data_IF_386195312658
#
_entry.id   IF_386195312658
#
_cell.length_a   1.000
_cell.length_b   1.000
_cell.length_c   1.000
_cell.angle_alpha   90.00
_cell.angle_beta   90.00
_cell.angle_gamma   90.00
#
_symmetry.space_group_name_H-M   'P 1'
#
loop_
_entity.id
_entity.type
_entity.pdbx_description
1 polymer ?
#
# COMPACT_ATOMS: atom_id res chain seq x y z
N UNK A 1 38.78 -3.08 -38.27
CA UNK A 1 39.14 -4.28 -36.74
C UNK A 1 37.77 -3.52 -36.14
N UNK A 2 36.81 -4.69 -35.86
CA UNK A 2 35.41 -4.26 -35.49
C UNK A 2 36.00 -3.89 -33.73
N UNK A 3 35.56 -3.04 -33.42
CA UNK A 3 35.79 -2.85 -31.45
C UNK A 3 34.97 -4.23 -31.02
N UNK A 4 35.40 -5.43 -30.10
CA UNK A 4 34.41 -6.32 -29.73
C UNK A 4 34.25 -5.96 -28.32
N UNK A 5 33.09 -5.46 -27.98
CA UNK A 5 32.56 -4.75 -26.53
C UNK A 5 33.18 -5.98 -25.53
N UNK A 6 33.46 -6.03 -24.55
CA UNK A 6 33.83 -7.32 -23.37
C UNK A 6 32.44 -6.89 -22.32
N UNK A 7 31.67 -5.96 -22.44
CA UNK A 7 30.75 -5.82 -21.03
C UNK A 7 29.84 -7.19 -20.84
N UNK A 8 29.55 -7.58 -20.04
CA UNK A 8 28.73 -8.30 -19.63
C UNK A 8 26.94 -8.00 -20.03
N UNK A 9 26.46 -7.77 -21.49
CA UNK A 9 24.93 -7.67 -21.15
C UNK A 9 24.38 -8.26 -20.17
N UNK A 10 23.71 -7.56 -19.23
CA UNK A 10 22.89 -8.25 -18.13
C UNK A 10 21.63 -8.82 -19.26
N UNK A 11 20.74 -9.52 -18.30
CA UNK A 11 19.66 -10.26 -18.74
C UNK A 11 18.76 -8.93 -19.48
N UNK A 12 18.75 -9.73 -20.84
CA UNK A 12 17.26 -8.61 -21.14
C UNK A 12 16.16 -8.94 -21.07
N UNK A 13 15.64 -8.68 -20.17
CA UNK A 13 14.06 -8.69 -19.92
C UNK A 13 13.38 -8.97 -21.49
N UNK A 14 13.31 -10.12 -21.55
CA UNK A 14 12.15 -10.47 -23.32
C UNK A 14 11.10 -9.81 -23.50
N UNK A 15 10.49 -9.10 -24.57
CA UNK A 15 9.46 -8.62 -24.71
C UNK A 15 8.08 -9.60 -24.69
N UNK A 16 8.38 -10.66 -24.66
CA UNK A 16 7.20 -11.93 -24.48
C UNK A 16 7.33 -12.19 -23.48
N UNK A 17 7.53 -11.80 -21.92
CA UNK A 17 7.02 -12.24 -20.74
C UNK A 17 5.90 -11.81 -20.73
N UNK A 18 4.74 -12.83 -20.64
CA UNK A 18 3.34 -12.46 -20.13
C UNK A 18 3.13 -12.52 -18.56
N UNK A 19 2.48 -11.58 -18.25
CA UNK A 19 2.31 -11.42 -16.63
C UNK A 19 1.16 -12.09 -16.41
N UNK A 20 1.43 -13.05 -15.48
CA UNK A 20 -0.16 -13.47 -14.94
C UNK A 20 -0.40 -12.50 -13.22
N UNK A 21 -1.44 -11.66 -13.54
CA UNK A 21 -2.19 -11.29 -12.53
C UNK A 21 -2.89 -12.14 -12.06
N UNK A 22 -2.33 -12.76 -10.22
CA UNK A 22 -2.76 -13.33 -9.46
C UNK A 22 -3.79 -12.98 -8.33
N UNK A 23 -5.04 -13.24 -8.61
CA UNK A 23 -5.91 -12.63 -7.62
C UNK A 23 -5.39 -13.71 -5.78
N UNK A 24 -4.94 -12.59 -5.25
CA UNK A 24 -4.74 -13.65 -4.17
C UNK A 24 -6.23 -14.16 -2.99
N UNK A 25 -6.43 -14.68 -2.12
CA UNK A 25 -7.75 -15.08 -1.80
C UNK A 25 -7.46 -14.33 -0.34
N UNK A 26 -8.76 -13.75 -0.33
CA UNK A 26 -9.38 -12.19 0.89
C UNK A 26 -9.34 -12.90 2.27
N UNK A 27 -9.04 -14.48 2.67
CA UNK A 27 -9.42 -14.58 3.84
C UNK A 27 -8.16 -14.62 4.42
N UNK A 28 -8.18 -14.09 5.83
CA UNK A 28 -6.74 -13.45 6.93
C UNK A 28 -7.48 -13.37 7.93
N UNK A 29 -6.45 -13.73 8.64
CA UNK A 29 -6.82 -13.21 10.70
C UNK A 29 -7.47 -12.26 10.73
N UNK A 30 -8.94 -12.39 11.58
CA UNK A 30 -9.20 -11.39 12.44
C UNK A 30 -8.29 -11.07 13.76
N UNK A 31 -8.36 -9.52 13.90
CA UNK A 31 -7.26 -8.73 14.63
C UNK A 31 -8.38 -8.57 15.67
N UNK A 32 -8.46 -8.47 17.13
CA UNK A 32 -9.41 -7.71 17.87
C UNK A 32 -8.62 -7.47 19.41
N UNK A 33 -8.47 -6.45 19.91
CA UNK A 33 -7.69 -6.19 21.12
C UNK A 33 -6.03 -6.76 20.87
N UNK A 34 -5.41 -6.36 20.22
CA UNK A 34 -4.33 -6.91 19.77
C UNK A 34 -4.26 -8.50 20.01
N UNK A 35 -4.69 -9.27 19.67
CA UNK A 35 -5.24 -11.24 19.76
C UNK A 35 -5.82 -11.09 18.19
N UNK A 36 -5.03 -12.54 17.43
CA UNK A 36 -5.68 -13.34 16.64
C UNK A 36 -6.94 -13.91 17.03
N UNK A 37 -8.14 -13.75 16.77
CA UNK A 37 -9.70 -14.30 17.33
C UNK A 37 -10.33 -15.41 16.26
N UNK A 38 -9.54 -15.73 15.43
CA UNK A 38 -10.63 -16.49 14.72
C UNK A 38 -9.71 -15.81 12.92
N UNK A 39 -11.28 -15.96 11.85
CA UNK A 39 -10.79 -15.60 10.22
C UNK A 39 -11.59 -14.66 9.75
N UNK A 40 -11.33 -13.85 9.07
CA UNK A 40 -12.38 -12.93 8.02
C UNK A 40 -12.03 -13.14 6.87
N UNK A 41 -13.11 -12.21 6.41
CA UNK A 41 -13.11 -12.48 4.51
C UNK A 41 -13.52 -11.36 3.96
N UNK A 42 -13.64 -11.63 2.67
CA UNK A 42 -14.10 -10.04 1.54
C UNK A 42 -14.31 -8.78 2.57
N UNK A 43 -15.39 -8.24 2.52
CA UNK A 43 -15.55 -6.80 3.24
C UNK A 43 -14.93 -6.91 4.15
N UNK A 44 -14.88 -8.06 5.53
CA UNK A 44 -14.43 -7.26 6.87
C UNK A 44 -12.67 -7.74 6.71
N UNK A 45 -12.36 -8.26 6.11
CA UNK A 45 -11.15 -8.51 5.68
C UNK A 45 -10.42 -7.23 4.95
N UNK A 46 -11.07 -6.48 4.20
CA UNK A 46 -10.35 -5.26 3.44
C UNK A 46 -11.02 -4.08 4.59
N UNK A 47 -11.73 -4.17 5.08
CA UNK A 47 -12.26 -2.71 6.61
C UNK A 47 -10.93 -3.10 7.38
N UNK A 48 -10.34 -4.35 7.97
CA UNK A 48 -9.65 -4.51 8.93
C UNK A 48 -8.05 -4.09 8.20
N UNK A 49 -7.60 -4.31 6.58
CA UNK A 49 -6.46 -3.70 5.90
C UNK A 49 -6.33 -2.40 5.87
N UNK A 50 -7.37 -1.38 5.55
CA UNK A 50 -7.58 -0.27 5.82
C UNK A 50 -7.25 0.65 7.29
N UNK A 51 -7.59 -0.02 7.91
CA UNK A 51 -7.52 0.27 9.64
C UNK A 51 -5.76 -0.01 9.76
N UNK A 52 -5.17 -1.34 9.23
CA UNK A 52 -3.99 -1.21 9.90
C UNK A 52 -3.08 -0.66 8.80
N UNK A 53 -3.39 -0.17 7.43
CA UNK A 53 -3.08 0.94 7.14
C UNK A 53 -2.75 2.03 7.19
N UNK A 54 -3.80 2.63 7.28
CA UNK A 54 -3.90 4.22 8.41
C UNK A 54 -3.74 4.28 9.67
N UNK A 55 -3.27 3.23 10.61
CA UNK A 55 -2.82 3.51 11.91
C UNK A 55 -1.18 2.90 12.08
N UNK A 56 -0.44 2.74 10.43
CA UNK A 56 0.52 2.66 10.31
C UNK A 56 1.19 3.66 9.97
N UNK A 57 2.02 4.64 10.61
CA UNK A 57 2.92 5.24 9.78
C UNK A 57 4.16 4.81 8.84
N UNK A 58 4.17 5.43 7.50
CA UNK A 58 4.90 4.93 6.63
C UNK A 58 6.67 4.84 7.05
N UNK A 59 7.49 4.13 6.57
CA UNK A 59 8.92 3.81 6.90
C UNK A 59 9.46 3.80 8.40
N UNK A 60 8.74 3.74 9.11
CA UNK A 60 8.52 3.46 10.41
C UNK A 60 9.01 2.25 10.95
N UNK A 61 8.42 1.21 10.35
CA UNK A 61 9.06 -0.29 10.89
C UNK A 61 9.50 -0.69 9.36
N UNK A 62 10.62 -1.44 9.33
CA UNK A 62 11.85 -2.17 8.74
C UNK A 62 11.06 -3.54 8.23
N UNK A 63 9.85 -4.42 9.00
CA UNK A 63 9.21 -5.18 8.27
C UNK A 63 8.20 -4.80 7.11
N UNK A 64 7.54 -3.86 6.91
CA UNK A 64 6.94 -3.02 5.82
C UNK A 64 7.64 -2.86 4.44
N UNK A 65 6.86 -2.70 3.23
CA UNK A 65 7.64 -2.44 2.52
C UNK A 65 7.74 -0.48 2.16
N UNK A 66 7.77 -0.14 1.61
CA UNK A 66 7.68 1.44 1.35
C UNK A 66 6.55 1.71 0.94
N UNK A 67 5.26 1.34 0.40
CA UNK A 67 4.25 1.39 0.06
C UNK A 67 3.15 1.10 1.09
N UNK A 68 3.58 0.75 1.96
CA UNK A 68 2.72 0.20 3.16
C UNK A 68 2.80 1.60 4.52
N UNK A 69 1.66 1.86 4.98
CA UNK A 69 1.01 2.67 5.83
C UNK A 69 0.70 4.31 5.07
N UNK A 70 0.44 5.34 6.30
CA UNK A 70 -0.72 6.56 5.54
C UNK A 70 0.54 7.97 6.26
N UNK A 71 1.82 7.92 6.96
CA UNK A 71 2.63 8.99 6.60
C UNK A 71 1.93 10.01 7.48
N UNK A 72 1.04 9.68 7.96
CA UNK A 72 -0.39 10.67 9.09
C UNK A 72 0.41 12.07 9.89
N UNK A 73 1.40 11.13 10.63
CA UNK A 73 1.48 12.30 11.85
C UNK A 73 2.18 13.78 11.69
N UNK A 74 3.12 13.73 10.57
CA UNK A 74 3.49 14.92 10.40
C UNK A 74 2.27 15.81 9.60
N UNK A 75 1.29 15.33 9.59
CA UNK A 75 -0.07 16.13 9.12
C UNK A 75 -0.61 17.02 10.52
N UNK A 76 -0.41 16.50 11.54
CA UNK A 76 -0.99 16.99 12.89
C UNK A 76 -0.30 18.18 13.12
N UNK A 77 -1.35 19.20 13.75
CA UNK A 77 -0.78 20.57 13.87
C UNK A 77 -0.68 21.49 12.96
N UNK A 78 -0.89 21.35 11.75
CA UNK A 78 -0.67 22.00 10.57
C UNK A 78 -2.27 22.89 10.58
N UNK A 79 -2.14 23.99 9.68
CA UNK A 79 -3.34 25.00 9.83
C UNK A 79 -4.28 23.97 8.92
N UNK A 80 -5.65 24.70 9.20
CA UNK A 80 -6.96 23.69 9.28
C UNK A 80 -6.72 23.19 7.51
N UNK A 81 -6.61 24.19 6.60
CA UNK A 81 -6.91 23.87 5.21
C UNK A 81 -5.35 23.17 4.67
N UNK A 82 -4.40 23.15 5.30
CA UNK A 82 -3.11 22.55 4.74
C UNK A 82 -3.52 21.03 5.12
N UNK A 83 -4.00 20.68 6.61
CA UNK A 83 -4.25 19.35 6.86
C UNK A 83 -5.17 18.52 5.99
N UNK A 84 -6.25 19.19 5.97
CA UNK A 84 -7.34 18.87 5.24
C UNK A 84 -6.57 18.30 3.57
N UNK A 85 -6.29 19.07 3.00
CA UNK A 85 -5.62 18.62 1.97
C UNK A 85 -4.62 17.64 1.97
N UNK A 86 -3.77 17.67 3.00
CA UNK A 86 -2.81 16.51 3.16
C UNK A 86 -3.61 15.25 3.42
N UNK A 87 -4.32 15.45 4.34
CA UNK A 87 -5.00 14.32 5.43
C UNK A 87 -6.07 13.40 3.45
N UNK A 88 -6.48 14.14 2.93
CA UNK A 88 -7.36 13.62 1.85
C UNK A 88 -6.35 13.16 0.85
N UNK A 89 -4.80 13.70 0.76
CA UNK A 89 -4.25 13.28 -0.22
C UNK A 89 -3.21 11.61 0.17
N UNK A 90 -2.82 11.90 1.12
CA UNK A 90 -1.95 10.44 1.95
C UNK A 90 -3.12 9.55 2.08
N UNK A 91 -4.37 9.91 2.66
CA UNK A 91 -5.30 8.92 2.78
C UNK A 91 -5.43 7.74 1.41
N UNK A 92 -5.59 8.87 0.20
CA UNK A 92 -5.61 8.32 -1.09
C UNK A 92 -4.55 7.49 -1.49
N UNK A 93 -3.21 8.22 -0.93
CA UNK A 93 -2.28 7.64 -1.67
C UNK A 93 -1.67 6.18 -0.98
N UNK A 94 -2.24 6.12 0.46
CA UNK A 94 -1.57 4.76 1.23
C UNK A 94 -3.10 3.84 0.71
N UNK A 95 -4.61 3.95 0.67
CA UNK A 95 -5.30 2.89 -0.06
C UNK A 95 -5.04 2.36 -0.81
N UNK A 96 -4.80 3.30 -2.11
CA UNK A 96 -4.54 2.51 -3.43
C UNK A 96 -3.86 1.90 -3.59
N UNK A 97 -2.93 1.44 -2.42
CA UNK A 97 -1.60 0.36 -2.73
C UNK A 97 -2.60 -0.87 -2.46
N UNK A 98 -3.79 -1.11 -2.08
CA UNK A 98 -4.54 -2.11 -1.98
C UNK A 98 -4.99 -2.25 -3.31
N UNK A 99 -4.86 -3.79 -4.24
CA UNK A 99 -5.63 -3.85 -5.06
C UNK A 99 -7.36 -4.41 -5.07
N UNK A 100 -7.57 -4.25 -4.11
CA UNK A 100 -9.23 -4.31 -3.64
C UNK A 100 -9.63 -3.13 -3.73
N UNK A 101 -9.05 -1.94 -3.69
CA UNK A 101 -9.75 -0.67 -3.29
C UNK A 101 -9.43 0.16 -4.66
N UNK A 102 -10.61 -0.02 -5.36
CA UNK A 102 -10.86 0.85 -6.57
C UNK A 102 -10.30 2.42 -7.03
N UNK A 103 -10.69 3.38 -5.59
CA UNK A 103 -11.31 4.60 -5.34
C UNK A 103 -11.33 4.98 -4.10
N UNK A 104 -10.90 6.49 -3.54
CA UNK A 104 -10.89 6.61 -2.05
C UNK A 104 -11.59 8.66 -2.31
N UNK A 105 -12.50 8.53 -2.16
CA UNK A 105 -13.53 9.54 -2.18
C UNK A 105 -14.28 9.95 -1.19
N UNK A 106 -15.09 11.11 -1.29
CA UNK A 106 -16.12 11.45 -0.15
C UNK A 106 -16.17 11.67 0.97
N UNK A 107 -14.67 12.29 1.51
CA UNK A 107 -14.09 13.16 2.51
C UNK A 107 -14.71 14.34 2.38
N UNK A 108 -15.11 14.37 4.14
CA UNK A 108 -16.05 15.23 5.17
C UNK A 108 -15.18 16.14 6.22
N UNK A 109 -15.19 16.74 6.21
CA UNK A 109 -14.31 17.85 7.24
C UNK A 109 -14.66 19.03 7.84
#
# INVERSE_FOLDING_TARGET
MSEVSILPRGAVISDDLEMEEIIEPTKTYKIKDNRIVGFIDNVEALKQAIALILNTERYEYLIYSWNYGSELDGVIGRQKDIAESEFKRRIKEALSQDDRINNVDNFIF
#
